data_IF_341032140776
#
_entry.id   IF_341032140776
#
_cell.length_a   1.000
_cell.length_b   1.000
_cell.length_c   1.000
_cell.angle_alpha   90.00
_cell.angle_beta   90.00
_cell.angle_gamma   90.00
#
_symmetry.space_group_name_H-M   'P 1'
#
loop_
_entity.id
_entity.type
_entity.pdbx_description
1 polymer ?
#
# COMPACT_ATOMS: atom_id res chain seq x y z
N UNK A 1 -23.06 6.89 13.22
CA UNK A 1 -23.07 6.22 12.01
C UNK A 1 -21.37 6.16 11.27
N UNK A 2 -20.89 5.05 11.40
CA UNK A 2 -19.41 4.79 11.41
C UNK A 2 -19.23 4.42 9.84
N UNK A 3 -18.83 5.77 9.18
CA UNK A 3 -18.09 5.63 8.49
C UNK A 3 -16.63 4.82 7.85
N UNK A 4 -16.63 3.44 7.84
CA UNK A 4 -15.48 2.54 7.51
C UNK A 4 -14.70 2.78 6.34
N UNK A 5 -13.71 3.04 6.22
CA UNK A 5 -12.94 3.60 4.77
C UNK A 5 -12.78 1.99 4.25
N UNK A 6 -13.05 1.09 3.24
CA UNK A 6 -12.82 0.06 2.60
C UNK A 6 -11.24 0.16 2.03
N UNK A 7 -9.94 0.04 3.02
CA UNK A 7 -9.13 -0.09 2.21
C UNK A 7 -8.85 -1.65 1.54
N UNK A 8 -8.21 -1.69 0.04
CA UNK A 8 -8.23 -2.69 -1.11
C UNK A 8 -7.81 -3.51 -0.67
N UNK A 9 -7.63 -4.19 0.43
CA UNK A 9 -7.23 -5.57 0.88
C UNK A 9 -7.55 -6.74 0.26
N UNK A 10 -8.99 -6.78 -0.17
CA UNK A 10 -9.58 -7.90 -0.88
C UNK A 10 -9.40 -7.81 -2.35
N UNK A 11 -8.44 -7.04 -3.22
CA UNK A 11 -8.43 -6.93 -4.65
C UNK A 11 -7.21 -8.41 -4.76
N UNK A 12 -6.33 -8.60 -3.91
CA UNK A 12 -5.27 -8.98 -4.74
C UNK A 12 -5.58 -10.65 -4.17
N UNK A 13 -6.45 -11.30 -3.47
CA UNK A 13 -6.62 -12.67 -3.64
C UNK A 13 -7.16 -13.49 -4.49
N UNK A 14 -7.69 -12.47 -5.57
CA UNK A 14 -8.99 -12.70 -6.28
C UNK A 14 -8.63 -12.78 -7.38
N UNK A 15 -7.38 -12.11 -8.11
CA UNK A 15 -6.36 -12.45 -9.61
C UNK A 15 -5.99 -13.98 -9.27
N UNK A 16 -5.35 -13.89 -8.23
CA UNK A 16 -4.73 -15.13 -7.74
C UNK A 16 -5.95 -16.17 -7.85
N UNK A 17 -7.37 -16.45 -7.60
CA UNK A 17 -8.04 -17.20 -7.87
C UNK A 17 -8.42 -17.59 -9.29
N UNK A 18 -8.46 -16.38 -9.97
CA UNK A 18 -8.81 -16.55 -11.75
C UNK A 18 -7.47 -16.94 -11.97
N UNK A 19 -6.26 -16.72 -11.48
CA UNK A 19 -5.25 -17.43 -12.29
C UNK A 19 -4.72 -19.12 -11.82
N UNK A 20 -5.14 -19.50 -10.78
CA UNK A 20 -5.47 -20.74 -10.32
C UNK A 20 -6.62 -21.86 -10.69
N UNK A 21 -7.38 -21.11 -10.90
CA UNK A 21 -8.64 -21.85 -11.71
C UNK A 21 -8.64 -21.78 -13.20
N UNK A 22 -9.67 -20.59 -13.67
CA UNK A 22 -9.84 -20.13 -14.93
C UNK A 22 -8.63 -20.19 -15.79
N UNK A 23 -7.69 -20.08 -15.66
CA UNK A 23 -6.05 -19.43 -16.65
C UNK A 23 -5.04 -20.46 -15.65
N UNK A 24 -4.62 -21.35 -14.83
CA UNK A 24 -4.22 -22.34 -14.45
C UNK A 24 -3.03 -22.51 -15.95
N UNK A 25 -3.59 -23.05 -16.98
CA UNK A 25 -2.78 -23.53 -17.93
C UNK A 25 -1.65 -22.40 -18.11
N UNK A 26 -2.06 -21.00 -17.95
CA UNK A 26 -0.61 -20.24 -18.33
C UNK A 26 0.14 -20.28 -17.34
N UNK A 27 -0.03 -20.86 -15.84
CA UNK A 27 0.73 -21.13 -14.90
C UNK A 27 1.59 -19.29 -14.50
N UNK A 28 0.62 -18.30 -14.17
CA UNK A 28 1.35 -17.24 -13.85
C UNK A 28 0.32 -16.69 -12.57
N UNK A 29 1.50 -16.79 -11.16
CA UNK A 29 0.58 -16.83 -10.30
C UNK A 29 0.94 -15.57 -9.36
N UNK A 30 1.59 -14.96 -10.08
CA UNK A 30 2.12 -13.68 -9.77
C UNK A 30 2.14 -11.98 -10.03
N UNK A 31 1.60 -11.20 -9.34
CA UNK A 31 1.39 -9.95 -9.80
C UNK A 31 2.53 -8.82 -9.95
N UNK A 32 3.06 -8.72 -10.91
CA UNK A 32 4.17 -7.87 -11.38
C UNK A 32 3.86 -6.69 -10.73
N UNK A 33 2.86 -6.19 -11.93
CA UNK A 33 2.45 -4.77 -11.60
C UNK A 33 0.49 -4.82 -11.48
N UNK A 34 0.26 -3.60 -10.42
CA UNK A 34 -0.78 -3.16 -9.89
C UNK A 34 -1.01 -1.80 -9.93
N UNK A 35 -1.98 -1.28 -11.05
CA UNK A 35 -2.10 0.05 -10.98
C UNK A 35 -3.77 0.42 -11.24
N UNK A 36 -4.29 0.67 -9.93
CA UNK A 36 -5.56 1.30 -9.00
C UNK A 36 -5.72 2.59 -9.20
N UNK A 37 -7.11 2.96 -9.77
CA UNK A 37 -7.87 3.91 -9.69
C UNK A 37 -9.03 3.82 -8.62
N UNK A 38 -8.96 4.85 -7.70
CA UNK A 38 -9.63 5.20 -6.83
C UNK A 38 -11.10 6.05 -7.19
N UNK A 39 -12.07 5.55 -7.78
CA UNK A 39 -12.77 6.45 -8.24
C UNK A 39 -13.63 6.78 -7.40
N UNK A 40 -13.92 6.26 -6.20
CA UNK A 40 -14.83 6.93 -5.24
C UNK A 40 -14.62 6.17 -3.84
N UNK A 41 -15.42 6.39 -2.53
CA UNK A 41 -15.15 5.57 -1.30
C UNK A 41 -15.82 4.46 -1.04
N UNK A 42 -15.05 3.69 -0.87
CA UNK A 42 -15.54 2.14 -0.27
C UNK A 42 -16.18 2.18 0.88
N UNK A 43 -17.19 1.52 1.21
CA UNK A 43 -17.87 1.12 2.13
C UNK A 43 -17.46 -0.21 2.76
N UNK A 44 -17.54 -0.87 4.51
CA UNK A 44 -17.79 -2.15 4.69
C UNK A 44 -19.06 -2.51 4.00
N UNK A 45 -18.87 -3.93 3.50
CA UNK A 45 -20.32 -4.90 2.91
C UNK A 45 -19.53 -5.51 1.98
N UNK A 46 -20.67 -6.11 1.07
CA UNK A 46 -20.74 -6.80 -0.30
C UNK A 46 -19.89 -5.77 -1.36
N UNK A 47 -19.02 -6.16 -2.14
CA UNK A 47 -18.70 -6.16 -3.41
C UNK A 47 -18.64 -7.18 -4.25
N UNK A 48 -18.55 -6.80 -5.44
CA UNK A 48 -18.51 -7.84 -6.67
C UNK A 48 -17.20 -6.45 -7.28
N UNK A 49 -16.12 -7.81 -7.44
CA UNK A 49 -15.07 -7.67 -8.77
C UNK A 49 -15.29 -8.23 -9.72
N UNK A 50 -15.03 -7.65 -10.89
CA UNK A 50 -15.13 -8.28 -11.94
C UNK A 50 -14.11 -8.30 -12.80
N UNK A 51 -13.31 -9.55 -13.16
CA UNK A 51 -12.11 -9.64 -14.27
C UNK A 51 -12.66 -9.58 -15.42
N UNK A 52 -11.98 -8.82 -16.27
CA UNK A 52 -11.66 -8.72 -17.85
C UNK A 52 -10.36 -9.44 -18.39
N UNK A 53 -10.17 -10.36 -18.91
CA UNK A 53 -9.05 -10.42 -19.38
C UNK A 53 -8.92 -9.49 -20.61
N UNK A 54 -7.70 -8.80 -20.82
CA UNK A 54 -7.31 -8.10 -21.71
C UNK A 54 -6.29 -8.40 -22.60
N UNK A 55 -5.30 -9.43 -22.43
CA UNK A 55 -4.33 -9.78 -23.20
C UNK A 55 -3.66 -10.95 -22.28
N UNK A 56 -3.85 -11.83 -22.82
CA UNK A 56 -3.18 -13.36 -22.35
C UNK A 56 -2.25 -13.61 -22.73
N UNK A 57 -0.62 -13.75 -22.41
CA UNK A 57 0.18 -14.42 -23.23
C UNK A 57 0.71 -15.53 -22.51
N UNK A 58 1.91 -16.30 -23.02
CA UNK A 58 2.37 -17.20 -22.55
C UNK A 58 2.98 -17.09 -20.91
N UNK A 59 3.84 -15.36 -21.03
CA UNK A 59 4.53 -15.33 -20.08
C UNK A 59 4.28 -14.21 -19.26
N UNK A 60 3.28 -12.87 -20.01
CA UNK A 60 2.56 -11.88 -19.30
C UNK A 60 1.33 -12.18 -19.79
N UNK A 61 0.79 -12.21 -18.86
CA UNK A 61 -1.09 -11.48 -18.76
C UNK A 61 -1.31 -10.53 -17.96
N UNK A 62 -1.98 -9.83 -18.72
CA UNK A 62 -2.81 -7.97 -18.29
C UNK A 62 -4.64 -8.63 -18.33
N UNK A 63 -4.68 -8.49 -17.26
CA UNK A 63 -6.17 -8.18 -16.36
C UNK A 63 -6.79 -6.93 -16.51
N UNK A 64 -7.77 -6.49 -16.87
CA UNK A 64 -8.74 -5.52 -15.99
C UNK A 64 -9.52 -6.07 -14.95
N UNK A 65 -9.35 -5.67 -14.18
CA UNK A 65 -10.38 -5.61 -12.60
C UNK A 65 -11.25 -3.73 -12.27
N UNK A 66 -12.40 -4.76 -11.79
CA UNK A 66 -13.23 -3.48 -11.48
C UNK A 66 -13.80 -3.96 -9.83
N UNK A 67 -14.00 -2.93 -8.94
CA UNK A 67 -14.69 -3.32 -7.84
C UNK A 67 -15.84 -2.35 -8.11
N UNK A 68 -16.93 -3.25 -7.50
CA UNK A 68 -18.54 -2.35 -7.51
C UNK A 68 -19.29 -2.89 -5.91
N UNK A 69 -19.78 -1.94 -5.97
CA UNK A 69 -21.20 -1.93 -4.24
C UNK A 69 -22.40 -1.49 -4.89
N UNK A 70 -23.42 -1.52 -4.47
CA UNK A 70 -24.37 -0.97 -4.70
C UNK A 70 -25.04 -0.17 -3.64
N UNK A 71 -25.47 1.14 -4.76
CA UNK A 71 -25.11 2.77 -4.26
C UNK A 71 -26.77 2.18 -3.71
N UNK A 72 -27.23 3.68 -2.80
CA UNK A 72 -28.68 3.71 -2.21
C UNK A 72 -29.76 3.34 -2.93
N UNK A 73 -29.32 3.91 -4.31
CA UNK A 73 -30.42 4.06 -5.00
C UNK A 73 -30.78 2.85 -5.84
N UNK A 74 -29.68 1.35 -5.68
CA UNK A 74 -30.34 0.10 -5.95
C UNK A 74 -29.13 -0.37 -7.27
N UNK A 75 -28.40 0.78 -8.05
CA UNK A 75 -27.26 0.95 -8.93
C UNK A 75 -26.30 -0.01 -8.39
N UNK A 76 -25.51 -0.46 -9.64
CA UNK A 76 -24.26 -0.70 -9.08
C UNK A 76 -23.29 0.08 -9.82
N UNK A 77 -22.49 0.67 -8.56
CA UNK A 77 -21.28 2.07 -8.45
C UNK A 77 -20.00 1.15 -8.75
N UNK A 78 -19.02 1.66 -9.46
CA UNK A 78 -17.64 1.15 -10.05
C UNK A 78 -16.98 1.85 -8.73
N UNK A 79 -16.29 1.53 -7.46
CA UNK A 79 -15.93 2.25 -6.59
C UNK A 79 -13.92 2.21 -6.90
N UNK A 80 -13.56 1.25 -7.67
CA UNK A 80 -12.02 1.04 -7.55
C UNK A 80 -12.11 -0.01 -9.59
N UNK A 81 -10.91 0.57 -9.59
CA UNK A 81 -11.05 0.03 -11.38
C UNK A 81 -9.41 -0.05 -11.60
N UNK A 82 -8.85 -0.97 -12.40
CA UNK A 82 -7.12 -1.04 -12.73
C UNK A 82 -7.12 -2.00 -13.45
N UNK A 83 -5.58 -2.07 -13.67
CA UNK A 83 -4.95 -3.31 -14.51
C UNK A 83 -3.76 -4.00 -13.79
N UNK A 84 -4.19 -5.46 -13.76
CA UNK A 84 -2.90 -6.47 -13.16
C UNK A 84 -2.28 -7.23 -14.13
N UNK A 85 -0.82 -7.07 -13.94
CA UNK A 85 0.19 -8.26 -15.06
C UNK A 85 0.89 -9.36 -14.30
N UNK A 86 0.08 -10.20 -14.23
CA UNK A 86 0.88 -11.22 -14.05
C UNK A 86 1.71 -12.11 -14.96
N UNK A 87 2.65 -12.78 -14.12
CA UNK A 87 3.85 -13.88 -14.98
C UNK A 87 3.91 -14.65 -13.82
N UNK A 88 4.98 -15.69 -13.88
CA UNK A 88 6.15 -16.52 -13.18
C UNK A 88 7.31 -16.01 -13.32
N UNK A 89 6.94 -15.17 -12.03
CA UNK A 89 8.60 -14.29 -11.34
C UNK A 89 9.56 -16.03 -11.13
N UNK A 90 9.54 -16.66 -10.98
CA UNK A 90 10.50 -17.62 -10.35
C UNK A 90 10.90 -18.72 -11.87
N UNK A 91 9.79 -18.34 -13.27
CA UNK A 91 10.66 -18.96 -13.99
C UNK A 91 11.04 -17.93 -14.90
N UNK A 92 11.66 -16.43 -14.31
CA UNK A 92 12.29 -15.62 -14.61
C UNK A 92 13.77 -15.83 -14.89
N UNK A 93 14.29 -15.41 -16.29
CA UNK A 93 15.68 -15.64 -16.94
C UNK A 93 15.98 -14.58 -17.13
N UNK A 94 17.52 -13.32 -16.93
CA UNK A 94 18.00 -12.52 -16.93
C UNK A 94 19.44 -12.28 -16.60
N UNK A 95 20.28 -11.32 -17.56
CA UNK A 95 21.48 -10.46 -17.05
C UNK A 95 20.60 -9.82 -15.77
N UNK A 96 21.57 -10.43 -14.82
CA UNK A 96 21.00 -9.25 -13.51
C UNK A 96 22.71 -8.67 -13.49
N UNK A 97 22.47 -7.37 -13.57
CA UNK A 97 23.81 -6.34 -13.19
C UNK A 97 24.06 -5.58 -12.18
N UNK A 98 25.31 -5.98 -11.33
CA UNK A 98 25.23 -5.32 -9.99
C UNK A 98 24.73 -3.97 -9.85
N UNK A 99 23.35 -3.22 -9.24
CA UNK A 99 23.11 -1.95 -8.78
C UNK A 99 24.23 -1.25 -7.75
N UNK A 100 25.23 -0.81 -8.08
CA UNK A 100 25.63 0.52 -6.92
C UNK A 100 24.73 1.20 -6.17
N UNK A 101 23.56 0.92 -6.05
CA UNK A 101 22.16 0.81 -5.07
C UNK A 101 22.57 1.03 -4.16
N UNK A 102 22.40 1.96 -2.81
CA UNK A 102 22.82 1.45 -0.99
C UNK A 102 21.71 2.10 -0.94
N UNK A 103 21.01 1.75 0.50
CA UNK A 103 20.02 3.17 0.89
C UNK A 103 20.95 4.27 1.41
N UNK A 104 20.41 5.15 1.35
CA UNK A 104 20.61 6.58 1.30
C UNK A 104 19.60 7.40 1.94
N UNK A 105 19.76 8.26 3.63
CA UNK A 105 20.71 7.71 3.83
C UNK A 105 20.47 6.25 4.99
N UNK A 106 21.62 5.45 5.28
CA UNK A 106 21.46 4.51 6.02
C UNK A 106 20.65 4.57 6.86
N UNK A 107 19.42 3.29 7.17
CA UNK A 107 18.51 2.71 7.73
C UNK A 107 19.10 2.98 9.30
N UNK A 108 18.80 3.63 10.79
CA UNK A 108 19.39 2.58 11.85
C UNK A 108 19.16 1.30 12.05
N UNK A 109 20.00 1.29 12.83
CA UNK A 109 20.21 -0.18 13.17
C UNK A 109 18.91 -1.06 14.16
N UNK A 110 18.31 -2.26 13.96
CA UNK A 110 17.05 -2.52 14.56
C UNK A 110 17.68 -3.82 14.70
N UNK A 111 17.19 -4.42 16.41
CA UNK A 111 17.43 -5.14 16.98
C UNK A 111 16.19 -6.03 17.03
N UNK A 112 15.53 -6.52 15.88
CA UNK A 112 14.18 -7.08 15.44
C UNK A 112 13.68 -8.07 17.05
N UNK A 113 14.52 -8.87 17.57
CA UNK A 113 14.75 -9.79 18.25
C UNK A 113 14.00 -8.98 19.80
N UNK A 114 14.89 -7.72 20.45
CA UNK A 114 14.22 -6.90 21.28
C UNK A 114 13.33 -5.87 21.19
N UNK A 115 13.18 -5.15 19.77
CA UNK A 115 12.14 -4.66 19.35
C UNK A 115 10.66 -5.56 19.90
N UNK A 116 10.43 -6.93 19.23
CA UNK A 116 9.20 -7.53 19.20
C UNK A 116 9.40 -8.16 20.84
N UNK A 117 10.57 -8.58 21.61
CA UNK A 117 10.25 -8.40 23.36
C UNK A 117 9.30 -7.30 23.91
N UNK A 118 10.38 -6.20 23.78
CA UNK A 118 9.81 -5.51 24.93
C UNK A 118 9.29 -3.97 24.43
N UNK A 119 9.18 -4.05 22.40
CA UNK A 119 8.24 -2.81 22.03
C UNK A 119 9.46 -2.17 21.55
N UNK A 120 10.98 -1.89 21.77
CA UNK A 120 11.62 -1.02 21.60
C UNK A 120 13.57 -1.19 22.02
N UNK A 121 14.19 -0.22 20.90
CA UNK A 121 15.36 -0.60 21.14
C UNK A 121 16.29 0.81 21.51
N UNK A 122 17.67 0.60 21.02
CA UNK A 122 18.61 1.65 21.01
C UNK A 122 17.92 3.19 20.31
N UNK A 123 17.57 2.56 18.82
CA UNK A 123 16.88 3.57 17.86
C UNK A 123 15.61 3.44 17.64
N UNK A 124 15.09 2.74 17.55
CA UNK A 124 13.72 2.46 17.40
C UNK A 124 12.53 1.96 18.43
N UNK A 125 11.17 2.28 18.85
CA UNK A 125 10.40 2.29 19.40
C UNK A 125 9.11 1.84 18.74
N UNK A 126 8.14 1.21 19.50
CA UNK A 126 6.74 0.86 19.07
C UNK A 126 6.13 2.25 19.41
N UNK A 127 5.46 2.70 17.75
CA UNK A 127 4.43 3.46 17.62
C UNK A 127 3.04 3.28 18.27
N UNK A 128 2.19 4.09 18.87
CA UNK A 128 1.27 3.87 18.73
C UNK A 128 0.08 4.18 18.15
N UNK A 129 -0.86 3.72 17.51
CA UNK A 129 -1.64 3.96 16.39
C UNK A 129 -2.12 5.52 16.70
N UNK A 130 -2.00 6.28 15.68
CA UNK A 130 -2.75 7.52 16.09
C UNK A 130 -4.12 7.26 15.77
N UNK A 131 -5.52 8.14 16.43
CA UNK A 131 -6.50 8.30 15.67
C UNK A 131 -7.33 7.09 15.59
N UNK A 132 -6.75 5.99 16.22
CA UNK A 132 -7.74 4.30 16.07
C UNK A 132 -9.31 4.43 15.83
N UNK A 133 -10.20 5.20 16.57
CA UNK A 133 -11.08 5.31 15.92
C UNK A 133 -11.27 5.54 14.68
N UNK A 134 -10.87 6.27 14.19
CA UNK A 134 -10.97 7.18 12.55
C UNK A 134 -10.51 5.90 11.63
N UNK A 135 -8.96 5.56 12.23
CA UNK A 135 -8.54 4.92 11.18
C UNK A 135 -8.05 3.22 11.86
N UNK A 136 -8.89 2.39 11.03
CA UNK A 136 -8.93 1.23 11.66
C UNK A 136 -7.95 0.37 11.26
N UNK A 137 -7.60 0.99 10.13
CA UNK A 137 -6.47 0.31 8.65
C UNK A 137 -5.25 -0.29 9.95
N UNK A 138 -4.39 1.21 10.49
CA UNK A 138 -3.38 0.64 11.86
C UNK A 138 -3.87 -0.22 12.71
N UNK A 139 -4.86 -0.77 13.04
CA UNK A 139 -5.09 -1.70 14.40
C UNK A 139 -4.77 -3.11 13.86
N UNK A 140 -4.46 -3.42 12.46
CA UNK A 140 -3.97 -4.29 11.39
C UNK A 140 -2.83 -4.52 11.63
N UNK A 141 -1.49 -3.69 12.36
CA UNK A 141 -0.54 -3.41 11.84
C UNK A 141 0.12 -3.04 13.40
N UNK A 142 1.55 -3.17 13.48
CA UNK A 142 2.60 -2.65 14.53
C UNK A 142 3.63 -2.16 13.93
N UNK A 143 3.43 -0.65 14.15
CA UNK A 143 4.19 0.35 13.59
C UNK A 143 5.58 0.41 14.69
N UNK A 144 7.44 0.35 14.11
CA UNK A 144 8.18 0.76 14.70
C UNK A 144 9.03 2.10 14.20
N UNK A 145 9.20 3.19 14.54
CA UNK A 145 9.85 4.54 14.40
C UNK A 145 11.04 4.90 15.04
N UNK A 146 11.99 5.58 14.16
CA UNK A 146 13.28 5.91 15.05
C UNK A 146 13.16 6.35 15.98
N UNK A 147 13.53 6.87 17.32
CA UNK A 147 13.52 7.63 18.57
C UNK A 147 14.47 8.98 17.85
N UNK A 148 15.56 8.86 16.77
CA UNK A 148 15.77 10.17 15.99
C UNK A 148 15.04 10.60 15.57
N UNK A 149 14.07 10.68 15.26
CA UNK A 149 12.82 11.36 14.03
C UNK A 149 13.46 10.76 12.11
N UNK A 150 12.69 11.50 11.88
CA UNK A 150 13.46 11.32 10.07
C UNK A 150 14.99 11.75 9.77
N UNK A 151 15.20 10.88 9.32
CA UNK A 151 16.76 11.65 8.74
C UNK A 151 16.69 12.88 7.95
N UNK A 152 15.94 12.64 6.86
CA UNK A 152 15.52 13.79 6.41
C UNK A 152 13.99 13.89 6.00
N UNK A 153 13.64 15.48 5.38
CA UNK A 153 12.51 15.95 5.28
C UNK A 153 11.82 15.28 4.03
N UNK A 154 10.41 14.76 4.68
CA UNK A 154 10.03 13.92 3.49
C UNK A 154 10.44 11.98 3.47
N UNK A 155 11.32 11.71 4.11
CA UNK A 155 11.16 10.98 4.87
C UNK A 155 11.22 10.01 5.65
N UNK A 156 10.70 8.63 5.57
CA UNK A 156 9.71 8.23 7.29
C UNK A 156 10.47 6.32 7.24
N UNK A 157 11.17 5.70 7.99
CA UNK A 157 11.96 4.73 8.20
C UNK A 157 10.79 4.10 9.12
N UNK A 158 10.33 3.14 8.93
CA UNK A 158 9.30 2.13 9.52
C UNK A 158 9.88 0.94 9.40
N UNK A 159 9.65 0.07 10.76
CA UNK A 159 9.41 -1.39 11.03
C UNK A 159 7.93 -1.43 10.85
N UNK A 160 7.13 -2.56 10.17
CA UNK A 160 5.87 -2.75 10.15
C UNK A 160 5.71 -4.63 10.33
N UNK A 161 4.73 -4.75 11.30
CA UNK A 161 4.15 -6.32 11.76
C UNK A 161 3.03 -6.10 11.27
N UNK A 162 2.54 -7.30 10.50
CA UNK A 162 1.54 -7.68 10.09
C UNK A 162 0.90 -8.29 11.43
N UNK A 163 -0.68 -7.78 11.74
CA UNK A 163 -1.41 -8.86 12.70
C UNK A 163 -2.63 -7.84 12.88
N UNK A 164 -3.12 -8.73 11.62
CA UNK A 164 -4.71 -8.43 11.49
C UNK A 164 -5.83 -8.92 12.59
N UNK A 165 -6.31 -7.72 12.66
CA UNK A 165 -7.49 -7.84 14.03
C UNK A 165 -6.38 -7.31 15.18
N UNK A 166 -5.60 -7.08 15.28
CA UNK A 166 -4.41 -6.71 16.57
C UNK A 166 -4.08 -7.53 16.99
N UNK A 167 -4.22 -8.82 16.70
CA UNK A 167 -3.68 -10.22 17.24
C UNK A 167 -2.43 -10.39 16.82
N UNK A 168 -1.41 -9.96 18.35
CA UNK A 168 -0.37 -10.31 17.57
C UNK A 168 0.36 -11.65 17.17
N UNK A 169 1.00 -12.03 16.34
CA UNK A 169 1.22 -13.09 15.19
C UNK A 169 0.51 -13.63 14.72
N UNK A 170 -1.08 -13.28 14.70
CA UNK A 170 -1.66 -13.79 13.80
C UNK A 170 -1.67 -13.53 12.12
N UNK A 171 -1.16 -12.97 11.61
CA UNK A 171 -0.34 -12.24 10.19
C UNK A 171 0.90 -12.78 9.95
N UNK A 172 1.01 -13.10 8.70
CA UNK A 172 2.43 -12.92 8.25
C UNK A 172 2.53 -12.62 6.89
N UNK A 173 3.30 -11.55 6.62
CA UNK A 173 3.62 -10.90 5.03
C UNK A 173 3.51 -12.13 3.99
N UNK A 174 2.74 -12.02 2.91
CA UNK A 174 2.64 -12.75 2.09
C UNK A 174 2.91 -11.83 0.57
N UNK A 175 2.69 -12.20 -0.50
CA UNK A 175 2.81 -11.72 -2.13
C UNK A 175 1.02 -10.45 -2.20
N UNK A 176 0.26 -11.46 -1.28
CA UNK A 176 -1.27 -10.65 -1.55
C UNK A 176 -1.60 -9.80 -0.18
N UNK A 177 -0.13 -9.30 0.52
CA UNK A 177 -0.36 -8.34 1.71
C UNK A 177 0.61 -7.21 1.36
N UNK A 178 0.85 -7.33 -0.51
CA UNK A 178 2.08 -6.61 -0.65
C UNK A 178 1.51 -5.03 -1.12
N UNK A 179 0.01 -5.16 -1.38
CA UNK A 179 -0.87 -4.00 -1.78
C UNK A 179 -1.14 -3.13 -0.43
N UNK A 180 -1.62 -3.77 0.32
CA UNK A 180 -1.37 -3.27 2.44
C UNK A 180 -0.59 -2.65 2.53
N UNK A 181 0.82 -3.11 2.52
CA UNK A 181 1.85 -2.16 3.06
C UNK A 181 2.02 -1.08 2.35
N UNK A 182 1.77 -1.16 0.84
CA UNK A 182 2.44 -0.47 0.42
C UNK A 182 1.66 1.25 0.05
N UNK A 183 -0.25 0.69 0.55
CA UNK A 183 -1.56 1.97 0.95
C UNK A 183 -1.52 1.89 1.93
N UNK A 184 -0.52 1.55 3.08
CA UNK A 184 -0.60 1.71 4.43
C UNK A 184 -0.04 2.99 4.76
N UNK A 185 -0.84 4.02 4.78
CA UNK A 185 0.30 5.67 4.96
C UNK A 185 1.22 5.61 6.28
N UNK A 186 2.63 5.33 6.42
CA UNK A 186 3.44 6.29 6.69
C UNK A 186 2.68 7.83 7.34
N UNK A 187 2.60 7.80 8.52
CA UNK A 187 1.91 9.69 8.98
C UNK A 187 3.36 10.59 8.48
N UNK A 188 4.00 10.36 6.82
CA UNK A 188 4.71 11.73 6.83
C UNK A 188 3.94 12.54 6.42
N UNK A 189 2.88 12.76 5.75
CA UNK A 189 2.48 14.20 5.80
C UNK A 189 1.94 15.12 7.09
N UNK A 190 1.35 14.04 7.82
CA UNK A 190 1.08 14.52 8.91
C UNK A 190 2.17 14.92 10.18
N UNK A 191 3.19 14.08 9.65
CA UNK A 191 4.33 14.67 10.67
C UNK A 191 4.79 16.04 10.15
N UNK A 192 4.63 16.29 8.92
CA UNK A 192 5.47 17.86 8.19
C UNK A 192 3.82 18.84 8.62
N UNK A 193 3.03 18.26 8.03
CA UNK A 193 1.54 19.33 8.83
C UNK A 193 2.04 19.33 10.56
N UNK A 194 2.17 18.60 10.93
CA UNK A 194 2.30 18.81 12.41
C UNK A 194 3.38 20.14 12.64
N UNK A 195 4.98 19.47 12.06
CA UNK A 195 5.61 20.58 12.43
C UNK A 195 5.64 22.29 12.23
N UNK A 196 4.66 22.13 10.66
CA UNK A 196 4.22 23.14 10.53
C UNK A 196 3.30 23.97 11.21
N UNK A 197 2.49 23.73 11.68
CA UNK A 197 1.48 24.11 12.23
C UNK A 197 2.16 24.48 13.80
N UNK A 198 2.96 23.51 14.56
CA UNK A 198 3.53 23.71 15.28
C UNK A 198 4.72 25.20 15.56
N UNK A 199 5.08 25.36 14.33
CA UNK A 199 5.74 26.35 13.79
C UNK A 199 4.94 27.51 13.64
N UNK A 200 3.62 27.87 13.74
CA UNK A 200 2.76 28.47 13.27
C UNK A 200 2.11 29.28 14.54
N UNK A 201 1.43 28.00 15.35
CA UNK A 201 0.69 28.03 16.29
C UNK A 201 0.60 27.53 17.51
N UNK A 202 1.49 27.35 18.47
CA UNK A 202 1.94 27.04 19.54
C UNK A 202 0.57 26.08 20.31
N UNK A 203 -0.29 26.83 20.56
CA UNK A 203 -1.61 27.09 21.40
C UNK A 203 -2.28 26.02 20.34
N UNK A 204 -2.00 25.94 19.33
CA UNK A 204 -2.84 24.73 18.44
C UNK A 204 -2.03 23.33 18.31
N UNK A 205 -1.08 23.29 18.51
CA UNK A 205 -0.39 22.08 18.36
C UNK A 205 -1.35 21.46 19.64
N UNK A 206 -1.33 21.72 20.40
CA UNK A 206 -2.02 20.95 22.16
C UNK A 206 -3.49 20.66 21.40
N UNK A 207 -3.81 20.58 20.65
CA UNK A 207 -5.21 19.77 19.69
C UNK A 207 -4.56 18.79 19.16
N UNK A 208 -3.68 18.48 18.89
CA UNK A 208 -3.03 17.59 17.98
C UNK A 208 -2.52 16.34 19.21
N UNK A 209 -2.49 16.99 20.71
CA UNK A 209 -2.49 15.86 21.38
C UNK A 209 -3.37 15.12 22.10
N UNK A 210 -4.46 16.00 21.87
CA UNK A 210 -5.89 15.58 22.42
C UNK A 210 -5.95 14.42 21.26
N UNK A 211 -6.33 13.40 21.71
CA UNK A 211 -6.36 11.71 21.15
C UNK A 211 -7.33 11.54 19.63
N UNK A 212 -8.53 12.42 20.16
CA UNK A 212 -10.07 12.63 19.36
C UNK A 212 -9.93 13.34 17.89
N UNK A 213 -9.09 14.59 18.02
CA UNK A 213 -9.15 14.88 16.64
C UNK A 213 -8.93 14.40 15.38
N UNK A 214 -9.92 14.52 14.07
CA UNK A 214 -9.44 13.94 13.05
C UNK A 214 -8.54 14.98 12.10
N UNK A 215 -7.53 14.45 10.81
CA UNK A 215 -7.07 15.35 10.41
C UNK A 215 -7.89 15.81 9.25
N UNK A 216 -8.87 15.60 9.22
CA UNK A 216 -10.04 16.45 8.30
C UNK A 216 -10.44 17.67 8.70
N UNK A 217 -11.08 17.12 10.41
CA UNK A 217 -11.99 18.22 11.10
C UNK A 217 -10.59 19.97 11.18
N UNK A 218 -9.10 19.52 11.33
CA UNK A 218 -8.24 20.34 11.69
C UNK A 218 -8.12 20.97 9.92
N UNK A 219 -7.98 20.20 8.80
CA UNK A 219 -7.92 20.56 7.43
C UNK A 219 -8.96 21.57 7.04
N UNK A 220 -10.08 21.33 7.32
CA UNK A 220 -11.34 22.56 7.45
C UNK A 220 -11.37 23.75 8.09
N UNK A 221 -10.55 23.94 9.35
CA UNK A 221 -10.32 24.68 9.58
C UNK A 221 -8.85 25.52 9.48
N UNK A 222 -8.10 25.11 8.50
CA UNK A 222 -6.84 25.98 7.99
C UNK A 222 -6.70 26.50 6.62
N UNK A 223 -6.68 27.81 6.46
CA UNK A 223 -6.52 28.59 5.29
C UNK A 223 -7.26 28.31 3.83
N UNK A 224 -7.62 29.40 3.25
CA UNK A 224 -8.20 29.24 2.09
C UNK A 224 -7.29 29.17 0.99
N UNK A 225 -6.08 29.13 1.49
CA UNK A 225 -5.22 28.43 0.49
C UNK A 225 -4.81 27.24 0.46
N UNK A 226 -5.66 26.35 -0.34
CA UNK A 226 -5.71 24.97 -0.53
C UNK A 226 -4.73 24.60 -1.48
N UNK A 227 -3.17 23.72 -0.65
CA UNK A 227 -2.83 22.91 -0.90
C UNK A 227 -2.87 21.18 -1.37
N UNK A 228 -2.92 21.33 -2.76
CA UNK A 228 -3.17 19.94 -2.91
C UNK A 228 -2.38 19.07 -2.90
N UNK A 229 -2.31 18.34 -1.74
CA UNK A 229 -1.80 17.40 -1.77
C UNK A 229 -1.91 16.22 -2.75
N UNK A 230 -0.95 15.95 -3.39
CA UNK A 230 -1.65 14.89 -4.85
C UNK A 230 -0.39 13.83 -4.11
N UNK A 231 -0.80 12.14 -3.52
CA UNK A 231 0.05 11.02 -3.25
C UNK A 231 -0.25 10.45 -4.06
N UNK A 232 0.92 10.18 -4.98
CA UNK A 232 1.19 9.13 -5.95
C UNK A 232 1.54 7.79 -5.46
N UNK A 233 1.70 6.84 -5.23
CA UNK A 233 2.49 6.04 -4.98
C UNK A 233 2.34 5.19 -6.22
N UNK A 234 4.02 5.31 -6.81
CA UNK A 234 4.63 4.45 -7.85
C UNK A 234 4.88 2.73 -6.99
N UNK A 235 4.36 1.92 -7.03
CA UNK A 235 5.35 0.73 -6.91
C UNK A 235 5.50 -0.04 -7.75
N UNK A 236 7.22 0.53 -8.27
CA UNK A 236 7.89 -0.13 -9.33
C UNK A 236 8.17 -1.21 -8.83
N UNK A 237 7.70 -1.85 -8.77
CA UNK A 237 8.73 -3.70 -8.79
C UNK A 237 9.73 -3.15 -9.80
N UNK A 238 10.99 -3.17 -9.88
CA UNK A 238 11.93 -3.18 -10.95
C UNK A 238 12.21 -5.04 -11.31
N UNK A 239 11.50 -4.99 -12.34
CA UNK A 239 11.85 -6.01 -13.24
C UNK A 239 12.81 -5.67 -14.17
N UNK A 240 13.64 -6.90 -14.49
CA UNK A 240 14.40 -7.15 -15.61
C UNK A 240 13.76 -6.49 -17.58
N UNK A 241 14.54 -5.61 -17.29
CA UNK A 241 13.88 -4.83 -19.10
C UNK A 241 14.38 -5.95 -20.19
N UNK A 242 15.02 -6.92 -19.90
CA UNK A 242 16.30 -7.43 -21.20
C UNK A 242 15.37 -8.34 -22.53
N UNK A 243 14.02 -8.33 -21.79
CA UNK A 243 13.34 -9.07 -23.36
C UNK A 243 12.31 -7.90 -23.86
N UNK A 244 12.94 -6.72 -23.58
CA UNK A 244 11.90 -5.70 -24.73
C UNK A 244 13.33 -5.64 -25.52
N UNK A 245 14.86 -5.78 -25.18
CA UNK A 245 15.69 -5.86 -26.35
C UNK A 245 16.20 -7.11 -27.19
N UNK A 246 15.69 -8.38 -26.81
CA UNK A 246 15.44 -9.73 -27.24
C UNK A 246 14.91 -9.19 -28.51
N UNK A 247 15.45 -10.05 -29.76
CA UNK A 247 15.09 -9.88 -30.70
C UNK A 247 13.12 -10.75 -30.94
N UNK A 248 12.47 -10.14 -31.79
CA UNK A 248 11.38 -10.55 -31.63
C UNK A 248 11.73 -11.33 -32.75
N UNK A 249 11.27 -13.06 -32.81
CA UNK A 249 10.57 -13.71 -33.48
C UNK A 249 9.23 -13.55 -34.44
N UNK A 250 9.70 -12.80 -35.35
CA UNK A 250 7.95 -12.53 -36.32
C UNK A 250 7.68 -14.04 -36.87
N UNK A 251 6.56 -14.53 -36.24
CA UNK A 251 6.21 -15.76 -36.61
C UNK A 251 5.50 -15.60 -38.31
N UNK A 252 6.44 -16.56 -39.21
CA UNK A 252 5.94 -16.35 -40.43
C UNK A 252 4.56 -17.35 -40.49
N UNK A 253 4.12 -17.27 -41.07
CA UNK A 253 2.66 -17.56 -40.85
C UNK A 253 2.92 -19.05 -41.95
N UNK A 254 2.03 -19.93 -41.40
CA UNK A 254 1.95 -21.77 -42.11
C UNK A 254 0.77 -22.03 -41.21
#
# INVERSE_FOLDING_TARGET
MTTTFAQCIGIVPIDKTHFSSTLKHLRQPHAVSLHLEFLRRASAGRAVVTIRERKLGSRLSTIHISLSQQAQNGEARVEVEGYIIQSDITAEEGLSIPSAWSLYPPAPQADLIRLLQTGEDEHWFRQKPLFPHFRKVPQNVTFYVPRGGHQLTGLTDEWIRFQPGGVLGSGKWTHDSLGFVTDIFPHIVESHIQSQVRAMDPERSKLFDSVDTSPEDLLEKGSSSGDLVVISHHITLIYSTERNIAPRETAEKL
#
